data_IF_867552023367
#
_entry.id   IF_867552023367
#
_cell.length_a   1.000
_cell.length_b   1.000
_cell.length_c   1.000
_cell.angle_alpha   90.00
_cell.angle_beta   90.00
_cell.angle_gamma   90.00
#
_symmetry.space_group_name_H-M   'P 1'
#
loop_
_entity.id
_entity.type
_entity.pdbx_description
1 polymer ?
#
# COMPACT_ATOMS: atom_id res chain seq x y z
N UNK A 1 28.42 -61.94 18.33
CA UNK A 1 28.86 -60.70 17.71
C UNK A 1 28.23 -60.34 16.05
N UNK A 2 27.26 -59.50 16.33
CA UNK A 2 27.07 -58.92 15.64
C UNK A 2 25.67 -57.86 15.67
N UNK A 3 26.39 -56.93 16.21
CA UNK A 3 24.56 -55.11 16.09
C UNK A 3 24.16 -55.69 14.62
N UNK A 4 23.16 -54.77 14.43
CA UNK A 4 23.13 -54.55 13.21
C UNK A 4 22.44 -53.63 13.09
N UNK A 5 22.37 -51.80 13.29
CA UNK A 5 21.95 -50.84 13.64
C UNK A 5 20.44 -50.83 12.83
N UNK A 6 19.26 -50.54 13.23
CA UNK A 6 18.15 -49.74 12.49
C UNK A 6 19.17 -48.66 11.99
N UNK A 7 18.64 -48.41 10.43
CA UNK A 7 18.57 -46.96 9.83
C UNK A 7 17.16 -46.83 9.88
N UNK A 8 16.41 -45.94 10.43
CA UNK A 8 15.35 -45.20 10.56
C UNK A 8 15.50 -43.95 9.38
N UNK A 9 15.41 -43.82 8.19
CA UNK A 9 15.05 -43.09 7.28
C UNK A 9 13.94 -42.20 7.11
N UNK A 10 14.11 -41.57 8.22
CA UNK A 10 12.44 -39.98 8.29
C UNK A 10 12.96 -39.42 6.86
N UNK A 11 11.92 -39.58 5.82
CA UNK A 11 11.54 -39.43 5.02
C UNK A 11 11.00 -37.73 5.19
N UNK A 12 11.29 -36.54 5.37
CA UNK A 12 10.93 -35.36 5.14
C UNK A 12 9.57 -35.12 4.24
N UNK A 13 8.13 -35.50 5.15
CA UNK A 13 7.39 -34.84 4.50
C UNK A 13 7.12 -33.31 4.34
N UNK A 14 8.04 -32.52 3.60
CA UNK A 14 7.63 -31.55 3.37
C UNK A 14 6.20 -31.02 2.97
N UNK A 15 5.44 -30.92 3.78
CA UNK A 15 4.26 -30.02 3.42
C UNK A 15 4.72 -28.36 1.99
N UNK A 16 4.42 -28.84 0.87
CA UNK A 16 4.44 -27.94 -0.18
C UNK A 16 2.90 -27.12 0.13
N UNK A 17 3.59 -26.00 1.29
CA UNK A 17 2.24 -25.05 1.06
C UNK A 17 1.80 -24.50 -0.36
N UNK A 18 0.85 -24.68 -1.04
CA UNK A 18 -0.12 -24.60 -2.14
C UNK A 18 -0.37 -23.37 -2.04
N UNK A 19 1.02 -22.48 -3.23
CA UNK A 19 0.72 -21.08 -2.71
C UNK A 19 -1.38 -20.81 -3.73
N UNK A 20 -1.99 -20.95 -3.16
CA UNK A 20 -3.06 -20.59 -3.78
C UNK A 20 -3.34 -19.47 -4.46
N UNK A 21 -2.77 -19.15 -5.40
CA UNK A 21 -2.53 -17.55 -6.15
C UNK A 21 -4.17 -17.78 -7.00
N UNK A 22 -5.12 -16.74 -6.38
CA UNK A 22 -6.11 -15.87 -6.20
C UNK A 22 -6.28 -16.21 -8.02
N UNK A 23 -7.81 -16.74 -8.39
CA UNK A 23 -8.26 -16.96 -9.68
C UNK A 23 -7.93 -15.59 -10.68
N UNK A 24 -7.64 -15.95 -11.64
CA UNK A 24 -6.72 -15.17 -12.80
C UNK A 24 -7.90 -13.56 -12.81
N UNK A 25 -8.98 -13.61 -11.95
CA UNK A 25 -10.53 -12.33 -12.75
C UNK A 25 -10.87 -11.88 -11.93
N UNK A 26 -10.13 -11.30 -10.53
CA UNK A 26 -11.11 -11.24 -8.97
C UNK A 26 -9.73 -9.93 -8.47
N UNK A 27 -8.69 -10.09 -8.95
CA UNK A 27 -7.87 -8.99 -8.43
C UNK A 27 -8.46 -7.40 -8.73
N UNK A 28 -9.46 -6.36 -7.90
CA UNK A 28 -9.27 -5.25 -7.95
C UNK A 28 -8.42 -4.60 -8.43
N UNK A 29 -8.41 -3.70 -9.72
CA UNK A 29 -7.49 -2.81 -9.81
C UNK A 29 -7.87 -1.90 -8.64
N UNK A 30 -6.77 -1.33 -8.10
CA UNK A 30 -7.07 -0.44 -7.14
C UNK A 30 -7.19 0.84 -7.85
N UNK A 31 -8.41 1.53 -6.62
CA UNK A 31 -8.72 3.05 -7.36
C UNK A 31 -7.52 4.09 -6.58
N UNK A 32 -6.72 4.56 -6.98
CA UNK A 32 -5.97 5.66 -6.47
C UNK A 32 -6.42 7.07 -6.94
N UNK A 33 -6.83 8.23 -5.46
CA UNK A 33 -7.03 9.30 -6.18
C UNK A 33 -6.14 10.48 -6.56
N UNK A 34 -6.62 10.94 -7.20
CA UNK A 34 -5.50 11.12 -8.23
C UNK A 34 -5.20 12.80 -7.22
N UNK A 35 -3.90 12.90 -6.81
CA UNK A 35 -2.97 14.15 -5.96
C UNK A 35 -3.51 15.36 -5.84
N UNK A 36 -4.46 16.06 -7.11
CA UNK A 36 -4.84 17.26 -7.41
C UNK A 36 -3.57 17.75 -7.08
N UNK A 37 -3.95 19.79 -7.34
CA UNK A 37 -3.22 20.39 -7.32
C UNK A 37 -2.36 21.19 -5.90
N UNK A 38 -0.98 21.15 -5.86
CA UNK A 38 -0.74 21.96 -4.54
C UNK A 38 -1.22 22.95 -4.08
N UNK A 39 -1.53 23.25 -2.21
CA UNK A 39 -2.26 24.00 -2.47
C UNK A 39 -1.53 24.62 -0.88
N UNK A 40 -1.81 26.25 -0.21
CA UNK A 40 -1.34 26.17 1.38
C UNK A 40 -2.00 26.60 1.99
N UNK A 41 -1.83 25.90 3.11
CA UNK A 41 -3.48 26.31 4.20
C UNK A 41 -2.42 26.60 5.58
N UNK A 42 -3.58 27.43 6.28
CA UNK A 42 -3.15 27.83 7.18
C UNK A 42 -4.21 27.56 8.55
N UNK A 43 -4.62 26.52 9.55
CA UNK A 43 -5.00 26.54 10.53
C UNK A 43 -4.67 26.47 11.52
N UNK A 44 -5.65 25.95 12.20
CA UNK A 44 -5.89 26.57 13.84
C UNK A 44 -6.96 25.94 14.14
N UNK A 45 -6.94 24.70 15.61
CA UNK A 45 -8.26 23.68 15.68
C UNK A 45 -8.28 22.70 15.00
N UNK A 46 -9.78 21.90 15.10
CA UNK A 46 -9.76 20.70 15.08
C UNK A 46 -9.19 19.93 13.77
N UNK A 47 -8.63 18.59 13.99
CA UNK A 47 -8.35 18.09 12.70
C UNK A 47 -9.31 17.69 11.81
N UNK A 48 -10.40 17.24 12.47
CA UNK A 48 -11.73 17.08 11.81
C UNK A 48 -12.04 18.11 10.43
N UNK A 49 -11.85 18.79 10.77
CA UNK A 49 -12.65 20.03 10.36
C UNK A 49 -11.50 20.47 9.08
N UNK A 50 -10.16 20.80 9.35
CA UNK A 50 -9.05 20.69 8.30
C UNK A 50 -9.40 19.39 7.02
N UNK A 51 -9.36 18.18 7.76
CA UNK A 51 -9.42 17.21 6.58
C UNK A 51 -10.52 17.17 5.90
N UNK A 52 -11.73 17.43 6.87
CA UNK A 52 -13.22 17.77 5.88
C UNK A 52 -12.91 18.96 4.97
N UNK A 53 -12.64 19.94 5.41
CA UNK A 53 -12.17 20.80 4.63
C UNK A 53 -11.41 20.70 2.90
N UNK A 54 -10.25 19.98 3.42
CA UNK A 54 -9.41 19.51 2.11
C UNK A 54 -10.20 18.43 1.62
N UNK A 55 -10.91 17.54 1.95
CA UNK A 55 -11.26 16.68 1.13
C UNK A 55 -12.49 16.74 0.33
N UNK A 56 -13.64 18.21 0.88
CA UNK A 56 -14.57 18.92 0.12
C UNK A 56 -14.26 19.66 -1.03
N UNK A 57 -12.82 19.96 -1.03
CA UNK A 57 -12.32 20.60 -1.94
C UNK A 57 -11.94 19.74 -2.85
N UNK A 58 -11.43 18.70 -2.67
CA UNK A 58 -10.66 17.51 -3.74
C UNK A 58 -11.90 16.53 -4.15
N UNK A 59 -13.02 16.77 -3.42
CA UNK A 59 -14.28 15.68 -4.60
C UNK A 59 -14.17 14.25 -3.50
N UNK A 60 -13.51 14.43 -2.30
CA UNK A 60 -13.04 13.35 -1.56
C UNK A 60 -14.38 12.55 -0.49
N UNK A 61 -14.63 11.40 -0.50
CA UNK A 61 -15.85 11.12 0.39
C UNK A 61 -14.68 10.44 1.20
N UNK A 62 -15.09 11.01 2.94
CA UNK A 62 -14.39 10.45 4.08
C UNK A 62 -15.29 9.76 4.83
N UNK A 63 -14.54 8.86 5.78
CA UNK A 63 -15.20 7.41 6.45
C UNK A 63 -14.57 7.99 8.24
N UNK A 64 -14.90 8.33 8.98
CA UNK A 64 -14.17 8.48 10.26
C UNK A 64 -14.30 6.96 11.35
N UNK A 65 -13.14 6.24 11.53
CA UNK A 65 -13.76 4.67 12.36
C UNK A 65 -12.55 5.59 13.60
N UNK A 66 -13.79 5.45 15.03
CA UNK A 66 -12.73 5.55 16.23
C UNK A 66 -11.75 6.75 16.05
N UNK A 67 -12.13 8.01 15.28
CA UNK A 67 -11.25 9.34 15.35
C UNK A 67 -11.80 9.57 16.61
N UNK A 68 -10.58 10.47 17.24
CA UNK A 68 -10.98 11.22 18.56
C UNK A 68 -10.23 12.53 17.99
N UNK A 69 -11.37 13.54 18.20
CA UNK A 69 -10.64 14.75 17.13
C UNK A 69 -9.89 15.76 18.40
N UNK A 70 -8.43 15.85 17.89
CA UNK A 70 -7.68 17.46 18.50
C UNK A 70 -7.44 18.27 17.95
N UNK A 71 -7.20 19.38 18.69
CA UNK A 71 -6.31 20.49 17.96
C UNK A 71 -5.12 20.40 17.39
N UNK A 72 -5.09 20.87 16.16
CA UNK A 72 -3.56 21.56 16.02
C UNK A 72 -3.72 22.42 15.67
N UNK A 73 -1.89 23.28 15.05
CA UNK A 73 -1.72 24.61 14.69
C UNK A 73 -0.95 24.15 13.81
N UNK A 74 -1.12 24.37 12.01
CA UNK A 74 -0.97 23.61 10.92
C UNK A 74 -0.63 25.31 9.90
N UNK A 75 0.79 25.19 9.42
CA UNK A 75 0.84 26.11 8.70
C UNK A 75 2.14 25.44 7.79
N UNK A 76 1.16 25.38 6.17
CA UNK A 76 2.49 24.51 5.24
C UNK A 76 1.88 25.45 3.92
N UNK A 77 3.06 25.32 2.76
CA UNK A 77 2.56 25.85 1.61
C UNK A 77 3.29 24.91 0.86
N UNK A 78 2.21 25.00 -0.46
CA UNK A 78 2.72 24.07 -1.34
C UNK A 78 2.47 22.41 -1.35
N UNK A 79 1.54 21.97 -0.38
CA UNK A 79 1.36 20.56 0.05
C UNK A 79 0.06 20.15 -1.09
N UNK A 80 -0.44 18.70 -1.55
CA UNK A 80 -1.46 18.18 -2.09
C UNK A 80 -1.77 17.81 -1.09
N UNK A 81 -3.15 17.28 -1.00
CA UNK A 81 -4.06 16.79 0.25
C UNK A 81 -3.38 15.74 0.67
N UNK A 82 -2.81 14.56 0.36
CA UNK A 82 -2.25 12.87 0.78
C UNK A 82 -1.35 13.37 2.30
N UNK A 83 -0.68 14.79 1.26
CA UNK A 83 0.92 14.77 2.40
C UNK A 83 0.20 15.89 3.46
N UNK A 84 -0.79 16.23 3.16
CA UNK A 84 -1.31 17.23 4.37
C UNK A 84 -2.37 16.21 5.02
N UNK A 85 -3.06 15.16 4.95
CA UNK A 85 -3.44 13.63 5.78
C UNK A 85 -2.55 13.58 6.48
N UNK A 86 -1.75 12.89 6.20
CA UNK A 86 0.21 12.41 6.42
C UNK A 86 0.17 13.00 7.69
N UNK A 87 0.59 14.45 7.74
CA UNK A 87 1.41 15.07 8.24
C UNK A 87 -0.14 15.77 9.54
N UNK A 88 -1.39 15.96 9.32
CA UNK A 88 -2.26 16.34 9.90
C UNK A 88 -3.04 14.70 11.11
N UNK A 89 -2.89 13.83 10.53
CA UNK A 89 -3.19 12.88 11.40
C UNK A 89 -2.04 11.72 11.87
N UNK A 90 -0.89 12.04 11.47
CA UNK A 90 0.15 11.55 12.10
C UNK A 90 0.37 12.37 13.91
N UNK A 91 0.13 13.36 13.99
CA UNK A 91 0.11 14.54 15.35
C UNK A 91 0.38 13.03 16.69
N UNK A 92 1.05 13.32 17.36
CA UNK A 92 1.19 12.73 19.06
C UNK A 92 -0.02 13.31 19.84
N UNK A 93 -0.37 12.46 20.58
CA UNK A 93 -0.11 11.11 20.92
C UNK A 93 -1.16 10.16 20.18
N UNK A 94 -1.70 10.48 19.55
CA UNK A 94 -3.14 9.51 19.35
C UNK A 94 -3.08 9.03 17.88
N UNK A 95 -2.08 8.96 17.19
CA UNK A 95 -1.57 8.48 15.83
C UNK A 95 -3.04 7.72 14.97
N UNK A 96 -3.17 8.73 13.70
CA UNK A 96 -4.16 8.36 13.15
C UNK A 96 -3.03 8.28 11.62
N UNK A 97 -3.91 7.32 11.08
CA UNK A 97 -3.73 6.86 9.49
C UNK A 97 -4.95 7.73 8.15
N UNK A 98 -4.81 7.26 7.47
CA UNK A 98 -5.74 6.93 6.39
C UNK A 98 -5.95 5.66 5.07
N UNK A 99 -6.58 4.90 4.93
CA UNK A 99 -6.61 4.10 3.64
C UNK A 99 -7.66 4.91 2.63
N UNK A 100 -7.11 4.43 1.63
CA UNK A 100 -7.71 5.30 0.30
C UNK A 100 -8.48 3.73 -0.25
N UNK A 101 -9.76 4.00 -0.28
CA UNK A 101 -10.01 2.51 -0.86
C UNK A 101 -11.02 3.09 -1.95
N UNK A 102 -11.65 2.16 -2.86
CA UNK A 102 -12.49 2.42 -4.17
C UNK A 102 -13.12 4.26 -4.41
N UNK A 103 -14.19 3.83 -3.14
CA UNK A 103 -15.35 5.21 -3.54
C UNK A 103 -15.03 6.19 -2.42
N UNK A 104 -14.23 5.81 -1.09
CA UNK A 104 -14.45 6.58 0.53
C UNK A 104 -12.70 6.22 0.74
N UNK A 105 -12.27 7.42 1.34
CA UNK A 105 -11.30 7.29 2.16
C UNK A 105 -11.34 6.96 3.86
N UNK A 106 -11.11 6.24 4.29
CA UNK A 106 -11.37 5.89 5.84
C UNK A 106 -9.71 6.13 6.76
N UNK A 107 -10.67 7.12 7.29
CA UNK A 107 -9.34 7.76 8.68
C UNK A 107 -9.51 6.18 10.30
N UNK A 108 -8.55 6.49 10.16
CA UNK A 108 -8.75 5.14 11.46
C UNK A 108 -7.61 5.39 12.40
N UNK A 109 -7.51 4.81 13.84
CA UNK A 109 -6.04 4.46 14.45
C UNK A 109 -5.12 3.55 13.55
N UNK A 110 -3.45 3.90 13.94
CA UNK A 110 -2.62 2.97 13.10
C UNK A 110 -2.70 1.79 13.89
N UNK A 111 -2.93 1.37 14.99
CA UNK A 111 -3.22 0.20 15.90
C UNK A 111 -4.24 -0.82 15.48
N UNK A 112 -4.88 0.28 14.05
CA UNK A 112 -6.20 -0.74 14.11
C UNK A 112 -5.85 -0.70 12.67
N UNK A 113 -5.21 -0.09 12.00
CA UNK A 113 -4.61 -0.43 10.60
C UNK A 113 -3.66 -1.60 10.98
N UNK A 114 -2.79 -1.50 11.46
CA UNK A 114 -2.24 -3.09 11.79
C UNK A 114 -2.63 -4.42 12.27
N UNK A 115 -4.25 -3.84 12.24
CA UNK A 115 -5.06 -5.49 12.39
C UNK A 115 -5.73 -5.35 11.14
N UNK A 116 -6.05 -5.01 10.34
CA UNK A 116 -6.17 -5.07 8.99
C UNK A 116 -5.80 -6.16 8.39
N UNK A 117 -6.84 -7.02 7.99
CA UNK A 117 -6.68 -8.56 7.32
C UNK A 117 -5.97 -8.16 6.06
N UNK A 118 -4.87 -9.19 5.46
CA UNK A 118 -4.20 -9.47 4.54
C UNK A 118 -5.04 -9.72 3.03
N UNK A 119 -4.67 -9.09 2.19
CA UNK A 119 -5.07 -8.83 0.64
C UNK A 119 -4.27 -9.29 -0.26
N UNK A 120 -4.57 -9.83 -1.30
CA UNK A 120 -4.31 -10.14 -2.46
C UNK A 120 -4.32 -9.63 -3.61
N UNK A 121 -3.51 -8.60 -4.48
CA UNK A 121 -3.21 -7.94 -5.70
C UNK A 121 -2.46 -8.31 -6.65
N UNK A 122 -2.72 -8.64 -7.86
CA UNK A 122 -1.86 -8.64 -8.87
C UNK A 122 -2.03 -7.52 -9.77
N UNK A 123 -0.91 -7.06 -10.12
CA UNK A 123 -0.50 -5.45 -11.18
C UNK A 123 -0.03 -6.23 -12.20
N UNK A 124 -0.11 -5.47 -13.44
CA UNK A 124 0.62 -5.79 -14.45
C UNK A 124 0.84 -4.08 -14.73
N UNK A 125 2.64 -4.12 -14.65
CA UNK A 125 3.32 -2.75 -15.22
C UNK A 125 3.01 -2.69 -16.40
N UNK A 126 2.71 -1.60 -17.06
CA UNK A 126 3.06 -0.78 -17.97
C UNK A 126 4.16 -0.80 -19.13
N UNK A 127 5.18 -0.46 -18.33
CA UNK A 127 6.59 0.08 -18.91
C UNK A 127 7.25 -1.28 -18.56
N UNK A 128 7.54 -1.70 -17.44
CA UNK A 128 8.31 -2.29 -16.46
C UNK A 128 8.58 -3.60 -16.53
N UNK A 129 9.75 -4.73 -16.62
CA UNK A 129 9.36 -5.81 -16.45
C UNK A 129 8.84 -6.59 -14.61
N UNK A 130 7.65 -6.96 -14.58
CA UNK A 130 7.30 -7.30 -13.27
C UNK A 130 8.29 -7.83 -12.22
N UNK A 131 9.52 -8.42 -12.30
CA UNK A 131 10.62 -8.59 -11.80
C UNK A 131 11.62 -7.48 -11.24
N UNK A 132 11.30 -6.38 -12.58
CA UNK A 132 11.80 -4.83 -11.91
C UNK A 132 11.17 -4.04 -10.64
N UNK A 133 9.90 -4.37 -11.05
CA UNK A 133 9.23 -3.96 -10.14
C UNK A 133 8.97 -4.84 -8.98
N UNK A 134 9.07 -5.88 -8.93
CA UNK A 134 9.04 -6.54 -7.84
C UNK A 134 10.28 -6.17 -6.72
N UNK A 135 11.34 -6.60 -7.30
CA UNK A 135 12.68 -5.76 -6.64
C UNK A 135 13.10 -5.01 -6.14
N UNK A 136 12.13 -3.70 -6.58
CA UNK A 136 11.95 -2.13 -6.17
C UNK A 136 11.56 -1.83 -5.06
N UNK A 137 10.04 -3.11 -5.20
CA UNK A 137 8.93 -3.27 -3.58
C UNK A 137 9.02 -3.86 -3.21
N UNK A 138 9.95 -5.05 -3.18
CA UNK A 138 10.57 -5.66 -1.84
C UNK A 138 10.71 -5.43 -0.89
N UNK A 139 11.20 -4.11 -0.56
CA UNK A 139 11.60 -3.85 1.03
C UNK A 139 10.29 -3.17 1.55
N UNK A 140 9.12 -3.02 0.75
CA UNK A 140 7.81 -2.78 1.62
C UNK A 140 7.25 -4.14 2.27
N UNK A 141 7.60 -4.81 1.95
CA UNK A 141 7.07 -6.65 2.20
C UNK A 141 7.39 -6.70 3.76
N UNK A 142 6.62 -6.91 4.73
CA UNK A 142 6.88 -7.64 5.68
C UNK A 142 6.64 -8.75 5.99
N UNK A 143 7.98 -9.80 5.94
CA UNK A 143 7.67 -11.25 5.96
C UNK A 143 7.45 -11.57 7.06
N UNK A 144 7.75 -10.94 7.89
CA UNK A 144 7.54 -11.75 9.76
C UNK A 144 6.13 -11.52 10.35
N UNK A 145 5.50 -10.52 9.63
CA UNK A 145 3.90 -10.65 8.98
C UNK A 145 3.09 -11.58 8.30
N UNK A 146 3.68 -12.16 7.53
CA UNK A 146 2.78 -13.16 6.79
C UNK A 146 2.64 -12.31 4.92
N UNK A 147 3.26 -11.36 4.93
CA UNK A 147 2.95 -10.33 3.58
C UNK A 147 4.09 -10.77 2.78
N UNK A 148 3.69 -10.54 1.47
CA UNK A 148 4.24 -11.48 0.07
C UNK A 148 4.87 -10.25 -1.42
N UNK A 149 5.17 -10.56 -1.61
CA UNK A 149 5.64 -10.29 -3.09
C UNK A 149 6.17 -11.21 -3.94
N UNK A 150 5.29 -11.77 -4.97
CA UNK A 150 5.68 -13.11 -5.52
C UNK A 150 5.25 -12.58 -7.40
N UNK A 151 5.58 -13.19 -8.25
CA UNK A 151 5.86 -12.84 -9.42
C UNK A 151 4.91 -13.66 -10.62
N UNK A 152 3.97 -13.43 -11.24
CA UNK A 152 3.22 -14.33 -12.23
C UNK A 152 3.86 -13.76 -13.53
N UNK A 153 5.03 -14.43 -14.45
CA UNK A 153 5.63 -14.59 -14.94
C UNK A 153 4.77 -14.77 -16.01
N UNK A 154 3.57 -15.32 -16.26
CA UNK A 154 2.98 -15.72 -17.91
C UNK A 154 2.21 -14.31 -18.13
N UNK A 155 1.95 -13.70 -17.11
CA UNK A 155 1.29 -11.88 -17.62
C UNK A 155 2.20 -10.85 -17.09
N UNK A 156 3.73 -11.19 -16.95
CA UNK A 156 3.71 -10.26 -16.66
C UNK A 156 3.64 -9.16 -15.41
N UNK A 157 3.22 -10.08 -14.44
CA UNK A 157 2.52 -9.14 -12.86
C UNK A 157 3.14 -9.54 -11.77
N UNK A 158 3.15 -8.80 -11.03
CA UNK A 158 3.54 -8.82 -9.68
C UNK A 158 2.23 -9.08 -8.63
N UNK A 159 2.48 -10.03 -7.97
CA UNK A 159 1.07 -10.58 -7.23
C UNK A 159 1.98 -10.24 -5.80
N UNK A 160 0.69 -9.11 -4.88
CA UNK A 160 1.43 -8.66 -3.95
C UNK A 160 0.33 -8.73 -2.71
N UNK A 161 0.72 -9.38 -1.66
CA UNK A 161 0.14 -10.28 -0.65
C UNK A 161 0.11 -9.20 0.55
N UNK A 162 -0.46 -8.20 0.65
CA UNK A 162 0.08 -7.19 1.81
C UNK A 162 -1.19 -6.42 2.81
N UNK A 163 -1.34 -5.88 4.08
CA UNK A 163 -2.01 -5.33 4.15
C UNK A 163 -2.76 -4.35 3.32
N UNK A 164 -4.10 -4.15 3.94
CA UNK A 164 -4.96 -3.40 2.51
C UNK A 164 -4.41 -2.24 2.51
N UNK A 165 -3.97 -1.17 3.86
CA UNK A 165 -3.49 -0.07 3.25
C UNK A 165 -2.00 0.18 3.09
N UNK A 166 -1.22 -1.11 2.85
CA UNK A 166 0.13 -0.81 2.22
C UNK A 166 0.13 -0.35 0.53
N UNK A 167 -1.19 -0.95 0.25
CA UNK A 167 -1.55 -0.53 -1.48
C UNK A 167 -0.70 0.69 -1.26
N UNK A 168 -1.61 1.77 -1.10
CA UNK A 168 -1.24 3.06 -1.47
C UNK A 168 0.52 3.31 -2.21
N UNK A 169 1.06 3.32 -0.96
CA UNK A 169 2.85 3.11 -0.67
C UNK A 169 3.13 2.65 -2.12
N UNK A 170 2.47 1.04 -2.53
CA UNK A 170 2.74 0.12 -3.39
C UNK A 170 2.63 1.21 -4.79
N UNK A 171 1.20 1.67 -4.71
CA UNK A 171 0.76 2.45 -6.18
C UNK A 171 1.39 3.51 -6.35
N UNK A 172 1.80 4.73 -5.11
CA UNK A 172 2.68 5.82 -5.49
C UNK A 172 4.68 5.34 -6.27
N UNK A 173 4.93 4.37 -5.39
CA UNK A 173 6.35 4.20 -5.92
C UNK A 173 5.82 3.55 -7.28
N UNK A 174 4.94 2.35 -7.63
CA UNK A 174 4.38 2.12 -8.48
C UNK A 174 4.44 3.48 -10.00
N UNK A 175 4.15 4.29 -10.01
CA UNK A 175 3.46 5.30 -10.61
C UNK A 175 4.52 6.44 -11.00
N UNK A 176 5.29 6.33 -9.83
CA UNK A 176 6.51 6.83 -10.00
C UNK A 176 8.01 6.16 -10.74
N UNK A 177 8.01 4.75 -11.06
CA UNK A 177 9.02 4.05 -11.71
C UNK A 177 8.58 3.33 -12.87
N UNK A 178 7.14 2.99 -13.16
CA UNK A 178 6.68 2.77 -14.04
C UNK A 178 5.75 3.08 -15.12
N UNK A 179 7.18 4.48 -15.40
CA UNK A 179 6.93 5.56 -16.39
C UNK A 179 7.90 5.16 -17.88
N UNK A 180 6.66 5.61 -18.57
CA UNK A 180 7.43 5.65 -20.37
C UNK A 180 8.82 6.07 -20.15
N UNK A 181 9.83 5.24 -20.43
CA UNK A 181 11.21 5.75 -20.64
C UNK A 181 11.43 6.82 -21.55
N UNK A 182 12.30 7.73 -21.78
CA UNK A 182 12.00 8.83 -22.59
C UNK A 182 12.85 8.30 -23.38
N UNK A 183 12.08 8.12 -24.75
CA UNK A 183 12.85 7.73 -25.94
C UNK A 183 13.52 8.66 -26.93
N UNK A 184 14.92 7.99 -26.70
CA UNK A 184 16.37 8.49 -27.35
C UNK A 184 15.42 9.32 -28.96
N UNK A 185 15.42 10.10 -28.99
CA UNK A 185 15.20 10.73 -30.03
C UNK A 185 16.33 10.85 -30.75
N UNK A 186 16.67 9.35 -31.73
CA UNK A 186 17.18 9.27 -32.35
C UNK A 186 17.91 10.51 -33.50
N UNK A 187 19.47 11.07 -33.37
CA UNK A 187 19.37 12.24 -34.43
C UNK A 187 19.19 11.89 -35.76
N UNK A 188 18.64 12.18 -36.49
CA UNK A 188 18.25 12.52 -37.80
C UNK A 188 19.77 12.72 -38.66
#
# INVERSE_FOLDING_TARGET
MKNSLILLSLLFIGCQEKQNLLPKEEVPLAFIYEEGSAFSVSHSGSVKELIVQVAEREGIKLEFVDFKDFDTELKFKEMTWRVLFEVALYSEPVGYTFLEGKEVITIMPIQSFMRLPLQQIAIQPSHLQAEEVASRLYPLADYAANESIDLDPSRNAVVFTLRSGRFSKVFEILNRIDKPSPTSRATQ
#
